data_IF_251087859749
#
_entry.id   IF_251087859749
#
_cell.length_a   1.000
_cell.length_b   1.000
_cell.length_c   1.000
_cell.angle_alpha   90.00
_cell.angle_beta   90.00
_cell.angle_gamma   90.00
#
_symmetry.space_group_name_H-M   'P 1'
#
loop_
_entity.id
_entity.type
_entity.pdbx_description
1 polymer ?
#
# COMPACT_ATOMS: atom_id res chain seq x y z
N UNK A 1 -17.43 28.49 -31.94
CA UNK A 1 -17.75 28.10 -30.64
C UNK A 1 -17.36 26.53 -31.08
N UNK A 2 -15.81 26.40 -30.24
CA UNK A 2 -15.94 24.92 -29.43
C UNK A 2 -16.02 24.63 -28.49
N UNK A 3 -17.00 23.84 -27.49
CA UNK A 3 -16.93 23.41 -26.71
C UNK A 3 -15.90 23.26 -25.75
N UNK A 4 -15.11 23.86 -24.75
CA UNK A 4 -14.40 23.23 -24.03
C UNK A 4 -15.13 22.02 -22.73
N UNK A 5 -14.98 20.76 -23.78
CA UNK A 5 -15.35 20.07 -22.28
C UNK A 5 -14.56 20.52 -21.23
N UNK A 6 -15.19 20.32 -19.99
CA UNK A 6 -14.48 20.71 -18.60
C UNK A 6 -13.37 20.05 -18.45
N UNK A 7 -12.35 19.91 -18.13
CA UNK A 7 -10.82 19.73 -18.56
C UNK A 7 -10.44 18.67 -17.32
N UNK A 8 -11.66 18.83 -15.51
CA UNK A 8 -12.06 17.71 -15.03
C UNK A 8 -12.22 16.84 -15.36
N UNK A 9 -13.44 16.76 -16.73
CA UNK A 9 -14.09 15.57 -17.19
C UNK A 9 -12.98 14.41 -18.12
N UNK A 10 -12.57 15.27 -18.68
CA UNK A 10 -10.79 14.88 -19.08
C UNK A 10 -9.87 13.94 -18.28
N UNK A 11 -9.76 14.45 -17.15
CA UNK A 11 -8.91 13.86 -15.97
C UNK A 11 -9.38 12.30 -15.04
N UNK A 12 -10.66 12.98 -15.07
CA UNK A 12 -11.29 11.86 -13.99
C UNK A 12 -11.52 10.43 -15.21
N UNK A 13 -11.82 10.68 -16.54
CA UNK A 13 -11.54 9.49 -17.35
C UNK A 13 -10.57 8.72 -17.81
N UNK A 14 -9.31 9.60 -17.45
CA UNK A 14 -8.28 9.19 -17.58
C UNK A 14 -7.89 8.34 -17.04
N UNK A 15 -7.91 8.62 -15.31
CA UNK A 15 -8.11 8.00 -14.26
C UNK A 15 -8.65 6.86 -14.18
N UNK A 16 -9.90 6.96 -14.40
CA UNK A 16 -10.89 5.60 -14.79
C UNK A 16 -10.05 4.17 -15.85
N UNK A 17 -10.02 5.06 -16.99
CA UNK A 17 -8.99 4.56 -18.09
C UNK A 17 -7.80 3.25 -17.91
N UNK A 18 -7.09 4.77 -17.11
CA UNK A 18 -5.70 3.46 -16.50
C UNK A 18 -5.99 2.75 -15.41
N UNK A 19 -6.94 2.43 -14.57
CA UNK A 19 -7.30 1.85 -13.45
C UNK A 19 -6.46 0.03 -13.92
N UNK A 20 -5.97 -0.22 -13.16
CA UNK A 20 -5.68 -1.40 -13.47
C UNK A 20 -6.91 -2.90 -13.24
N UNK A 21 -7.71 -2.36 -12.46
CA UNK A 21 -9.10 -3.45 -11.63
C UNK A 21 -10.07 -2.70 -12.35
N UNK A 22 -11.26 -3.90 -12.83
CA UNK A 22 -12.51 -3.55 -13.49
C UNK A 22 -13.10 -2.68 -12.53
N UNK A 23 -13.95 -1.86 -13.43
CA UNK A 23 -14.90 -0.87 -12.76
C UNK A 23 -15.78 -0.14 -13.23
N UNK A 24 -17.51 -0.57 -13.34
CA UNK A 24 -18.31 -0.84 -14.00
C UNK A 24 -19.47 0.22 -13.19
N UNK A 25 -19.87 1.43 -13.72
CA UNK A 25 -21.09 2.01 -13.13
C UNK A 25 -22.62 1.44 -13.43
N UNK A 26 -23.44 1.73 -12.57
CA UNK A 26 -24.70 0.95 -13.25
C UNK A 26 -26.08 2.36 -12.39
N UNK A 27 -26.63 2.77 -13.54
CA UNK A 27 -27.80 3.26 -13.33
C UNK A 27 -28.67 2.70 -12.36
N UNK A 28 -29.84 3.58 -11.47
CA UNK A 28 -31.15 3.18 -10.72
C UNK A 28 -31.59 1.63 -11.30
N UNK A 29 -31.49 1.07 -12.52
CA UNK A 29 -32.38 -0.09 -13.27
C UNK A 29 -30.92 -0.89 -13.48
N UNK A 30 -30.12 -1.55 -12.83
CA UNK A 30 -28.91 -1.99 -13.29
C UNK A 30 -28.35 -2.22 -14.29
N UNK A 31 -28.36 -1.14 -15.52
CA UNK A 31 -27.79 -1.09 -16.87
C UNK A 31 -26.58 -0.07 -16.42
N UNK A 32 -25.47 -0.35 -17.18
CA UNK A 32 -24.24 -0.26 -17.08
C UNK A 32 -24.30 1.44 -18.07
N UNK A 33 -23.67 2.40 -16.93
CA UNK A 33 -23.08 3.16 -17.09
C UNK A 33 -21.90 3.64 -17.50
N UNK A 34 -20.70 2.79 -16.70
CA UNK A 34 -19.89 3.16 -17.26
C UNK A 34 -18.50 2.09 -16.90
N UNK A 35 -17.59 1.69 -18.10
CA UNK A 35 -17.06 1.03 -18.10
C UNK A 35 -15.83 1.58 -18.51
N UNK A 36 -14.79 1.19 -17.83
CA UNK A 36 -13.50 0.79 -18.28
C UNK A 36 -12.42 0.10 -18.71
N UNK A 37 -11.16 -0.14 -19.18
CA UNK A 37 -10.74 -0.96 -20.33
C UNK A 37 -10.57 -2.58 -19.27
N UNK A 38 -10.14 -2.25 -18.13
CA UNK A 38 -10.05 -3.45 -16.93
C UNK A 38 -11.30 -3.93 -16.90
N UNK A 39 -12.28 -3.23 -17.15
CA UNK A 39 -13.76 -3.92 -17.04
C UNK A 39 -14.28 -4.89 -18.56
N UNK A 40 -13.62 -3.88 -19.76
CA UNK A 40 -13.86 -4.52 -21.03
C UNK A 40 -13.13 -5.84 -20.74
N UNK A 41 -11.86 -6.15 -20.11
CA UNK A 41 -11.10 -7.57 -20.11
C UNK A 41 -11.85 -8.37 -19.20
N UNK A 42 -12.50 -8.23 -17.61
CA UNK A 42 -12.85 -9.23 -16.96
C UNK A 42 -14.53 -9.54 -17.76
N UNK A 43 -15.00 -8.62 -18.32
CA UNK A 43 -16.19 -9.22 -18.90
C UNK A 43 -16.21 -9.50 -20.48
N UNK A 44 -15.04 -9.84 -21.36
CA UNK A 44 -13.97 -9.87 -22.31
C UNK A 44 -15.37 -9.46 -23.59
N UNK A 45 -15.35 -8.17 -23.27
CA UNK A 45 -16.39 -7.53 -24.26
C UNK A 45 -15.97 -6.18 -24.35
N UNK A 46 -16.18 -5.39 -25.28
CA UNK A 46 -15.82 -3.96 -25.31
C UNK A 46 -16.76 -2.92 -24.56
N UNK A 47 -16.58 -1.82 -24.30
CA UNK A 47 -17.01 -1.03 -23.65
C UNK A 47 -18.52 -0.43 -24.41
N UNK A 48 -19.07 -0.15 -25.79
CA UNK A 48 -19.80 -0.29 -26.63
C UNK A 48 -20.70 -1.35 -26.75
N UNK A 49 -20.57 -2.61 -26.33
CA UNK A 49 -21.59 -3.79 -25.71
C UNK A 49 -21.94 -4.14 -24.98
N UNK A 50 -21.05 -3.21 -23.89
CA UNK A 50 -21.57 -3.03 -22.03
C UNK A 50 -22.61 -2.01 -21.71
N UNK A 51 -21.86 -0.63 -22.30
CA UNK A 51 -22.91 0.21 -22.11
C UNK A 51 -24.44 0.41 -22.50
N UNK A 52 -24.99 0.63 -21.43
CA UNK A 52 -26.57 0.83 -21.93
C UNK A 52 -27.16 -0.89 -21.76
N UNK A 53 -26.45 -2.23 -21.56
CA UNK A 53 -27.11 -3.13 -21.25
C UNK A 53 -27.39 -3.63 -19.83
N UNK A 54 -28.43 -4.01 -19.18
CA UNK A 54 -28.88 -4.52 -17.89
C UNK A 54 -27.64 -5.58 -17.62
N UNK A 55 -27.49 -5.57 -16.12
CA UNK A 55 -26.08 -6.77 -15.98
C UNK A 55 -26.64 -8.20 -15.86
N UNK A 56 -27.99 -8.48 -16.25
CA UNK A 56 -28.60 -9.34 -16.03
C UNK A 56 -28.43 -10.00 -17.37
N UNK A 57 -28.06 -9.42 -18.62
CA UNK A 57 -27.76 -9.99 -19.88
C UNK A 57 -26.09 -10.52 -20.04
N UNK A 58 -25.71 -9.90 -18.20
CA UNK A 58 -24.25 -10.07 -18.67
C UNK A 58 -23.56 -11.34 -18.46
N UNK A 59 -24.79 -11.76 -16.93
CA UNK A 59 -24.56 -12.81 -15.76
C UNK A 59 -25.43 -13.95 -15.53
N UNK A 60 -25.33 -15.15 -15.22
CA UNK A 60 -26.27 -15.50 -15.23
C UNK A 60 -27.49 -15.17 -14.18
N UNK A 61 -28.69 -15.47 -14.26
CA UNK A 61 -29.85 -15.39 -12.98
C UNK A 61 -29.22 -15.38 -11.77
N UNK A 62 -28.66 -16.56 -11.49
CA UNK A 62 -28.77 -16.83 -9.76
C UNK A 62 -27.05 -16.48 -9.69
N UNK A 63 -26.26 -15.96 -10.64
CA UNK A 63 -25.37 -15.20 -10.24
C UNK A 63 -24.97 -14.47 -8.53
N UNK A 64 -24.06 -14.84 -8.02
CA UNK A 64 -23.92 -14.09 -6.52
C UNK A 64 -23.93 -12.54 -6.69
N UNK A 65 -23.10 -12.31 -7.39
CA UNK A 65 -22.93 -10.50 -7.83
C UNK A 65 -24.28 -9.69 -8.00
N UNK A 66 -25.26 -10.68 -8.50
CA UNK A 66 -26.73 -9.87 -8.67
C UNK A 66 -27.08 -9.64 -7.27
N UNK A 67 -26.77 -10.87 -6.18
CA UNK A 67 -27.79 -10.95 -4.76
C UNK A 67 -26.83 -9.69 -4.07
N UNK A 68 -25.50 -9.67 -4.17
CA UNK A 68 -24.85 -8.49 -3.63
C UNK A 68 -25.39 -7.14 -4.03
N UNK A 69 -25.43 -7.02 -5.53
CA UNK A 69 -26.03 -5.48 -5.65
C UNK A 69 -27.03 -5.17 -5.45
N UNK A 70 -28.13 -6.44 -5.60
CA UNK A 70 -29.53 -5.88 -5.07
C UNK A 70 -29.82 -5.71 -3.03
N UNK A 71 -28.49 -6.16 -2.62
CA UNK A 71 -28.05 -5.67 -1.05
C UNK A 71 -27.29 -4.52 -1.24
N UNK A 72 -26.43 -4.32 -1.43
CA UNK A 72 -26.04 -2.33 -1.87
C UNK A 72 -27.34 -1.85 -2.01
N UNK A 73 -27.90 -1.83 -2.66
CA UNK A 73 -29.24 -0.90 -2.84
C UNK A 73 -30.17 -0.65 -2.09
N UNK A 74 -30.43 -1.97 -1.24
CA UNK A 74 -31.47 -1.44 -0.18
C UNK A 74 -30.43 -1.08 1.36
N UNK A 75 -29.32 -1.02 1.29
CA UNK A 75 -28.56 -1.14 2.25
C UNK A 75 -28.26 0.64 2.17
N UNK A 76 -28.01 1.08 0.75
CA UNK A 76 -28.04 2.29 0.79
C UNK A 76 -26.15 2.59 0.96
N UNK A 77 -25.44 2.43 1.19
CA UNK A 77 -23.88 2.78 1.37
C UNK A 77 -23.08 2.03 0.78
N UNK A 78 -21.71 2.17 1.53
CA UNK A 78 -20.57 1.59 0.70
C UNK A 78 -20.35 -0.16 1.28
N UNK A 79 -20.61 -1.05 0.64
CA UNK A 79 -20.52 -2.66 0.55
C UNK A 79 -19.40 -3.38 -0.05
N UNK A 80 -18.85 -4.21 0.59
CA UNK A 80 -17.73 -5.22 0.06
C UNK A 80 -18.36 -6.61 0.31
N UNK A 81 -17.79 -7.53 -0.53
CA UNK A 81 -18.48 -8.91 -0.69
C UNK A 81 -16.61 -9.66 -0.78
N UNK A 82 -16.61 -10.43 -0.31
CA UNK A 82 -15.35 -11.59 -0.18
C UNK A 82 -15.47 -12.42 -1.72
N UNK A 83 -14.62 -12.88 -2.59
CA UNK A 83 -14.78 -13.89 -3.14
C UNK A 83 -16.46 -14.19 -4.03
N UNK A 84 -16.85 -13.51 -4.45
CA UNK A 84 -17.89 -13.41 -5.58
C UNK A 84 -17.26 -14.21 -6.57
N UNK A 85 -18.33 -15.01 -6.81
CA UNK A 85 -17.99 -15.94 -8.17
C UNK A 85 -18.69 -15.14 -9.60
N UNK A 86 -17.70 -14.81 -10.33
CA UNK A 86 -18.31 -14.30 -11.41
C UNK A 86 -18.23 -15.46 -12.21
N UNK A 87 -19.21 -15.73 -13.13
CA UNK A 87 -19.08 -16.32 -14.37
C UNK A 87 -19.96 -16.11 -15.44
N UNK A 88 -20.28 -16.56 -16.79
CA UNK A 88 -20.58 -16.24 -17.75
C UNK A 88 -20.51 -17.02 -18.83
N UNK A 89 -20.92 -17.66 -19.59
CA UNK A 89 -21.13 -18.00 -20.90
C UNK A 89 -19.66 -17.83 -21.65
N UNK A 90 -19.24 -16.50 -21.10
CA UNK A 90 -18.13 -15.77 -22.32
C UNK A 90 -17.12 -15.53 -20.81
N UNK A 91 -17.20 -15.71 -19.65
CA UNK A 91 -16.17 -15.65 -18.57
C UNK A 91 -16.05 -16.50 -17.63
N UNK A 92 -14.42 -16.94 -18.14
CA UNK A 92 -13.93 -17.76 -17.46
C UNK A 92 -14.03 -17.47 -15.83
N UNK A 93 -14.43 -18.59 -14.82
CA UNK A 93 -15.06 -18.52 -13.90
C UNK A 93 -13.95 -18.01 -12.78
N UNK A 94 -14.56 -16.52 -12.37
CA UNK A 94 -12.88 -15.68 -11.77
C UNK A 94 -13.92 -15.47 -10.18
N UNK A 95 -13.18 -16.23 -8.74
CA UNK A 95 -13.42 -15.14 -7.58
C UNK A 95 -12.76 -14.03 -7.34
N UNK A 96 -14.16 -12.83 -7.05
CA UNK A 96 -13.08 -11.22 -7.58
C UNK A 96 -13.56 -11.06 -5.46
N UNK A 97 -13.01 -10.16 -5.14
CA UNK A 97 -13.32 -9.22 -3.79
C UNK A 97 -14.13 -8.02 -5.00
N UNK A 98 -15.31 -7.33 -4.00
CA UNK A 98 -16.15 -6.53 -5.52
C UNK A 98 -16.56 -5.59 -3.91
N UNK A 99 -16.35 -4.14 -4.31
CA UNK A 99 -17.00 -3.09 -3.59
C UNK A 99 -18.02 -2.91 -4.26
N UNK A 100 -19.29 -2.17 -3.82
CA UNK A 100 -20.13 -1.35 -4.30
C UNK A 100 -20.39 0.01 -3.61
N UNK A 101 -20.50 0.84 -3.96
CA UNK A 101 -20.67 2.30 -3.39
C UNK A 101 -21.71 3.35 -4.32
N UNK A 102 -22.10 4.42 -3.41
CA UNK A 102 -23.13 4.64 -4.12
C UNK A 102 -22.63 6.05 -5.24
N UNK A 103 -22.93 6.02 -6.58
CA UNK A 103 -22.49 6.95 -7.51
C UNK A 103 -22.41 8.73 -7.40
N UNK A 104 -23.16 9.09 -6.38
CA UNK A 104 -23.76 10.48 -6.06
C UNK A 104 -25.01 10.87 -6.90
N UNK A 105 -25.00 10.06 -7.80
CA UNK A 105 -26.34 10.05 -8.51
C UNK A 105 -27.79 9.51 -7.59
N UNK A 106 -28.90 9.75 -8.06
CA UNK A 106 -29.72 9.13 -6.67
C UNK A 106 -30.34 7.47 -7.73
N UNK A 107 -29.50 6.67 -6.81
CA UNK A 107 -29.75 4.89 -6.92
C UNK A 107 -28.74 4.39 -7.67
N UNK A 108 -27.64 5.40 -8.42
CA UNK A 108 -26.80 4.61 -9.22
C UNK A 108 -25.72 4.20 -7.91
N UNK A 109 -24.97 3.18 -9.03
CA UNK A 109 -24.26 2.73 -8.08
C UNK A 109 -22.64 2.21 -8.91
N UNK A 110 -21.54 2.65 -8.23
CA UNK A 110 -20.32 2.10 -8.51
C UNK A 110 -19.74 0.87 -8.06
N UNK A 111 -19.59 -0.17 -9.33
CA UNK A 111 -18.91 -1.54 -8.89
C UNK A 111 -16.88 -1.27 -8.73
N UNK A 112 -16.46 -1.69 -8.46
CA UNK A 112 -15.32 -2.41 -8.08
C UNK A 112 -14.93 -3.43 -8.22
N UNK A 113 -13.75 -4.41 -8.82
CA UNK A 113 -13.95 -5.96 -8.97
C UNK A 113 -12.57 -5.58 -8.80
N UNK A 114 -11.97 -6.45 -7.81
CA UNK A 114 -10.70 -6.75 -7.02
C UNK A 114 -10.19 -8.54 -7.14
N UNK A 115 -9.01 -8.20 -7.71
CA UNK A 115 -8.79 -10.27 -7.45
C UNK A 115 -8.79 -10.87 -5.92
N UNK A 116 -9.18 -11.69 -5.89
CA UNK A 116 -8.95 -12.59 -5.16
C UNK A 116 -7.72 -12.70 -4.31
N UNK A 117 -6.81 -12.17 -3.84
CA UNK A 117 -5.89 -12.43 -2.74
C UNK A 117 -5.90 -14.16 -2.52
N UNK A 118 -5.54 -14.76 -3.12
CA UNK A 118 -5.58 -16.60 -2.60
C UNK A 118 -4.67 -16.65 -1.36
N UNK A 119 -4.25 -15.89 -0.51
CA UNK A 119 -3.63 -15.87 1.00
C UNK A 119 -3.50 -14.88 1.43
N UNK A 120 -4.61 -14.75 2.55
CA UNK A 120 -4.61 -14.12 3.51
C UNK A 120 -5.78 -13.90 4.30
N UNK A 121 -6.10 -14.92 5.47
CA UNK A 121 -7.65 -14.34 6.07
C UNK A 121 -7.53 -13.21 6.96
N UNK A 122 -7.92 -12.16 6.77
CA UNK A 122 -8.10 -11.10 7.50
C UNK A 122 -8.96 -9.43 6.55
N UNK A 123 -10.10 -9.08 7.57
CA UNK A 123 -10.42 -8.50 6.74
C UNK A 123 -10.24 -6.70 6.07
N UNK A 124 -8.78 -6.69 6.90
CA UNK A 124 -8.08 -5.35 6.65
C UNK A 124 -7.74 -4.95 5.62
N UNK A 125 -7.01 -6.36 4.71
CA UNK A 125 -5.78 -6.29 4.42
C UNK A 125 -6.08 -6.04 2.26
N UNK A 126 -7.78 -6.18 2.27
CA UNK A 126 -8.57 -5.96 0.89
C UNK A 126 -8.69 -4.63 1.10
N UNK A 127 -8.89 -3.59 1.66
CA UNK A 127 -9.15 -2.06 1.55
C UNK A 127 -7.35 -1.47 1.86
N UNK A 128 -6.67 -1.93 2.08
CA UNK A 128 -4.76 -1.85 2.10
C UNK A 128 -4.43 -2.33 0.86
N UNK A 129 -4.52 -2.93 0.17
CA UNK A 129 -4.15 -3.44 -1.54
C UNK A 129 -4.68 -2.77 -2.27
N UNK A 130 -6.29 -2.32 -2.58
CA UNK A 130 -6.77 -1.63 -2.86
C UNK A 130 -6.28 -0.06 -3.25
N UNK A 131 -6.31 0.64 -2.24
CA UNK A 131 -5.38 1.37 -1.30
C UNK A 131 -4.23 1.46 -1.77
N UNK A 132 -3.28 0.74 -1.91
CA UNK A 132 -1.85 0.62 -2.20
C UNK A 132 -1.39 0.47 -3.91
N UNK A 133 -2.62 0.14 -4.60
CA UNK A 133 -2.65 0.10 -6.04
C UNK A 133 -3.25 1.40 -6.56
N UNK A 134 -3.85 2.17 -5.61
CA UNK A 134 -4.30 3.77 -5.85
C UNK A 134 -3.12 4.41 -5.80
N UNK A 135 -2.48 4.48 -4.38
CA UNK A 135 -1.46 5.09 -4.59
C UNK A 135 -0.16 4.85 -5.31
N UNK A 136 -0.39 3.54 -6.12
CA UNK A 136 0.77 3.59 -6.93
C UNK A 136 1.03 4.48 -8.24
N UNK A 137 -0.43 4.48 -8.74
CA UNK A 137 -0.95 4.87 -9.88
C UNK A 137 -0.87 6.52 -9.45
N UNK A 138 -1.43 7.24 -8.51
CA UNK A 138 -1.61 8.86 -8.37
C UNK A 138 0.33 9.00 -8.13
N UNK A 139 1.19 8.37 -7.56
CA UNK A 139 2.46 8.24 -6.98
C UNK A 139 3.31 8.63 -8.14
N UNK A 140 2.81 7.72 -9.28
CA UNK A 140 3.56 7.99 -10.66
C UNK A 140 3.30 9.11 -11.41
N UNK A 141 1.75 9.58 -11.62
CA UNK A 141 0.98 10.35 -11.76
C UNK A 141 1.04 12.16 -11.38
N UNK A 142 1.55 12.01 -10.10
CA UNK A 142 1.55 13.28 -9.18
C UNK A 142 2.93 13.69 -9.40
N UNK A 143 4.05 12.69 -9.92
CA UNK A 143 5.81 12.69 -9.73
C UNK A 143 5.55 13.52 -10.85
N UNK A 144 5.15 13.20 -12.48
CA UNK A 144 5.59 13.66 -13.17
C UNK A 144 5.34 15.56 -13.45
N UNK A 145 3.85 15.77 -13.57
CA UNK A 145 3.68 17.03 -13.13
C UNK A 145 4.19 18.15 -12.32
N UNK A 146 5.26 17.16 -11.19
CA UNK A 146 5.56 18.08 -10.24
C UNK A 146 6.95 17.86 -10.26
N UNK A 147 7.85 16.74 -11.06
CA UNK A 147 9.02 17.42 -11.93
C UNK A 147 8.95 18.30 -12.50
N UNK A 148 7.80 18.76 -13.80
CA UNK A 148 7.45 19.42 -14.73
C UNK A 148 7.43 20.98 -13.95
N UNK A 149 6.39 21.19 -12.49
CA UNK A 149 6.73 23.23 -12.14
C UNK A 149 8.10 22.82 -11.25
N UNK A 150 8.97 22.00 -10.95
CA UNK A 150 9.77 21.79 -10.15
C UNK A 150 10.72 22.38 -11.20
N UNK A 151 11.17 21.83 -12.34
CA UNK A 151 12.01 21.90 -14.02
C UNK A 151 11.59 23.39 -13.80
N UNK A 152 10.20 23.72 -14.49
CA UNK A 152 10.20 25.04 -14.74
C UNK A 152 10.53 26.09 -13.99
N UNK A 153 10.24 26.25 -11.92
CA UNK A 153 10.78 26.96 -11.43
C UNK A 153 12.16 27.37 -11.42
N UNK A 154 13.62 25.53 -11.85
CA UNK A 154 14.68 26.24 -11.60
C UNK A 154 14.88 26.66 -13.08
N UNK A 155 14.57 26.32 -13.99
CA UNK A 155 14.68 27.29 -15.51
C UNK A 155 14.36 28.78 -15.67
N UNK A 156 13.15 28.95 -14.84
CA UNK A 156 13.00 30.62 -14.41
C UNK A 156 14.10 31.25 -13.44
N UNK A 157 14.25 30.54 -12.20
CA UNK A 157 15.09 31.02 -11.25
C UNK A 157 16.62 31.06 -12.14
N UNK A 158 17.10 30.94 -13.22
CA UNK A 158 18.19 31.41 -14.02
C UNK A 158 18.32 32.40 -14.45
N UNK A 159 16.77 32.97 -14.57
CA UNK A 159 17.26 34.67 -15.58
C UNK A 159 16.30 35.51 -14.76
N UNK A 160 15.67 34.98 -13.65
CA UNK A 160 14.93 35.87 -12.35
C UNK A 160 15.89 37.05 -12.05
N UNK A 161 15.32 37.76 -11.47
CA UNK A 161 15.32 39.26 -11.02
C UNK A 161 15.04 38.83 -9.36
N UNK A 162 16.21 39.66 -8.45
CA UNK A 162 16.49 38.96 -7.35
C UNK A 162 15.01 39.24 -6.53
N UNK A 163 13.90 39.81 -6.82
CA UNK A 163 12.55 40.01 -6.54
C UNK A 163 11.75 38.89 -6.89
N UNK A 164 12.39 38.29 -7.55
CA UNK A 164 11.64 36.86 -7.96
C UNK A 164 11.94 35.64 -7.28
N UNK A 165 13.40 35.73 -7.07
CA UNK A 165 13.74 34.24 -6.04
C UNK A 165 13.44 34.07 -4.95
N UNK A 166 12.91 34.52 -4.14
CA UNK A 166 11.84 34.36 -2.79
C UNK A 166 10.79 33.51 -3.06
N UNK A 167 9.75 33.72 -4.25
CA UNK A 167 8.82 32.46 -4.95
C UNK A 167 9.20 31.18 -5.75
N UNK A 168 10.42 31.51 -6.52
CA UNK A 168 10.65 30.71 -7.12
C UNK A 168 11.12 29.57 -6.26
N UNK A 169 11.91 29.89 -5.08
CA UNK A 169 12.52 29.08 -4.10
C UNK A 169 11.49 28.25 -2.95
N UNK A 170 10.22 29.37 -2.75
CA UNK A 170 9.10 28.74 -2.27
C UNK A 170 8.58 27.78 -2.74
N UNK A 171 8.27 27.55 -4.03
CA UNK A 171 7.76 26.86 -5.02
C UNK A 171 8.69 25.36 -5.30
N UNK A 172 9.85 25.69 -5.48
CA UNK A 172 11.01 24.21 -5.10
C UNK A 172 10.89 23.55 -3.99
N UNK A 173 10.97 24.45 -3.09
CA UNK A 173 10.57 23.75 -1.76
C UNK A 173 9.14 23.11 -1.48
N UNK A 174 8.18 23.52 -2.09
CA UNK A 174 7.12 22.77 -1.66
C UNK A 174 6.76 22.30 -2.91
N UNK A 175 7.92 21.66 -3.90
CA UNK A 175 7.66 20.83 -4.97
C UNK A 175 8.53 19.96 -3.91
N UNK A 176 10.03 19.94 -3.63
CA UNK A 176 10.63 18.89 -2.63
C UNK A 176 10.05 18.60 -1.33
N UNK A 177 8.75 19.35 -1.07
CA UNK A 177 8.27 18.58 -0.10
C UNK A 177 6.72 17.96 -0.11
N UNK A 178 5.92 17.93 -1.45
CA UNK A 178 5.16 17.23 -2.54
C UNK A 178 5.60 15.63 -2.46
N UNK A 179 7.01 16.00 -3.34
CA UNK A 179 7.57 14.56 -3.63
C UNK A 179 7.69 14.07 -2.61
N UNK A 180 8.10 14.36 -1.20
CA UNK A 180 8.44 13.37 -0.37
C UNK A 180 7.64 13.37 0.30
N UNK A 181 6.04 13.55 0.41
CA UNK A 181 4.76 13.44 0.54
C UNK A 181 4.15 11.92 -0.72
N UNK A 182 4.34 12.26 -1.35
CA UNK A 182 4.12 11.31 -2.54
C UNK A 182 4.93 10.12 -2.42
N UNK A 183 6.44 10.13 -2.31
CA UNK A 183 7.01 9.02 -1.73
C UNK A 183 6.85 8.04 -0.55
N UNK A 184 6.70 8.97 0.65
CA UNK A 184 5.99 8.22 1.90
C UNK A 184 4.53 7.39 1.08
N UNK A 185 3.77 7.95 0.05
CA UNK A 185 2.63 7.60 -0.10
C UNK A 185 3.00 6.12 -1.57
N UNK A 186 3.98 6.29 -1.54
CA UNK A 186 3.99 4.80 -2.44
C UNK A 186 5.43 4.34 -1.76
N UNK A 187 5.46 4.20 -0.52
CA UNK A 187 6.48 3.86 -0.25
C UNK A 187 6.03 1.91 0.13
N UNK A 188 4.34 2.02 0.12
CA UNK A 188 3.92 0.67 -0.22
C UNK A 188 4.07 -0.46 -0.99
N UNK A 189 4.32 0.43 -2.13
CA UNK A 189 4.62 -0.43 -3.54
C UNK A 189 5.30 -1.81 -3.72
N UNK A 190 7.00 -1.47 -3.08
CA UNK A 190 7.85 -2.43 -3.62
C UNK A 190 7.40 -3.81 -3.08
N UNK A 191 6.64 -4.18 -1.66
CA UNK A 191 6.42 -5.20 -0.87
C UNK A 191 5.77 -6.51 -1.33
N UNK A 192 5.33 -6.15 -2.56
CA UNK A 192 4.07 -7.14 -2.88
C UNK A 192 4.35 -8.31 -4.10
N UNK A 193 5.64 -8.27 -4.15
CA UNK A 193 6.95 -9.20 -5.20
C UNK A 193 8.04 -8.92 -4.58
N UNK A 194 8.59 -9.52 -3.71
CA UNK A 194 10.14 -9.96 -3.23
C UNK A 194 10.98 -10.28 -4.35
N UNK A 195 12.26 -9.71 -4.33
CA UNK A 195 13.33 -10.25 -5.42
C UNK A 195 13.77 -11.13 -4.60
N UNK A 196 13.38 -12.33 -3.76
CA UNK A 196 14.17 -12.77 -2.65
C UNK A 196 15.14 -13.12 -3.86
N UNK A 197 16.38 -13.97 -2.66
CA UNK A 197 17.68 -14.56 -2.60
C UNK A 197 18.34 -14.81 -1.54
N UNK A 198 19.01 -15.70 -1.45
CA UNK A 198 19.90 -16.40 -0.21
C UNK A 198 20.85 -15.22 -0.28
N UNK A 199 20.42 -14.92 1.15
CA UNK A 199 20.70 -13.85 2.36
C UNK A 199 21.33 -14.11 3.39
N UNK A 200 22.45 -13.88 4.04
CA UNK A 200 23.02 -13.67 5.34
C UNK A 200 22.26 -12.24 5.97
N UNK A 201 21.39 -12.63 6.78
CA UNK A 201 20.73 -11.78 7.92
C UNK A 201 21.18 -10.63 8.26
N UNK A 202 22.74 -10.92 8.72
CA UNK A 202 23.81 -10.27 9.85
C UNK A 202 24.36 -9.36 8.60
N UNK A 203 24.31 -9.21 7.57
CA UNK A 203 25.01 -8.64 6.65
C UNK A 203 24.24 -7.35 6.34
N UNK A 204 22.94 -7.71 6.02
CA UNK A 204 21.88 -6.46 6.32
C UNK A 204 21.73 -5.63 7.34
N UNK A 205 21.63 -6.24 8.44
CA UNK A 205 21.57 -6.06 9.79
C UNK A 205 22.83 -4.57 10.21
N UNK A 206 24.12 -5.14 10.05
CA UNK A 206 25.05 -4.63 10.27
C UNK A 206 25.03 -2.98 9.53
N UNK A 207 25.13 -3.72 7.89
CA UNK A 207 24.56 -2.11 6.93
C UNK A 207 23.45 -1.77 7.85
N UNK A 208 22.58 -1.49 8.23
CA UNK A 208 21.41 -0.81 8.80
C UNK A 208 21.72 -0.37 9.96
N UNK A 209 22.79 -0.87 10.96
CA UNK A 209 23.34 -0.37 12.73
C UNK A 209 24.25 0.71 11.83
N UNK A 210 25.32 0.67 10.99
CA UNK A 210 25.70 1.67 10.53
C UNK A 210 24.75 2.98 10.05
N UNK A 211 24.52 2.79 9.23
CA UNK A 211 23.93 3.61 8.61
C UNK A 211 22.75 4.28 9.80
N UNK A 212 22.37 3.67 10.70
CA UNK A 212 21.57 4.09 11.66
C UNK A 212 22.80 5.21 13.10
N UNK A 213 23.86 4.54 12.64
CA UNK A 213 24.79 5.23 13.71
C UNK A 213 25.20 6.36 13.36
N UNK A 214 25.20 6.33 11.78
CA UNK A 214 25.61 7.51 11.28
C UNK A 214 25.24 8.88 10.87
N UNK A 215 23.38 8.27 10.48
CA UNK A 215 22.51 9.36 10.37
C UNK A 215 21.91 10.09 11.91
N UNK A 216 22.75 9.37 13.18
CA UNK A 216 21.42 9.56 14.22
C UNK A 216 22.38 9.33 15.24
N UNK A 217 23.41 9.84 14.89
CA UNK A 217 24.34 9.98 16.34
C UNK A 217 24.60 11.02 17.34
N UNK A 218 24.52 10.20 18.17
CA UNK A 218 25.32 10.77 19.61
C UNK A 218 25.19 10.03 20.87
N UNK A 219 23.67 9.72 21.33
CA UNK A 219 23.51 9.42 22.35
C UNK A 219 23.12 8.01 22.76
N UNK A 220 22.69 7.31 21.92
CA UNK A 220 22.31 5.42 21.81
C UNK A 220 23.27 4.60 22.22
N UNK A 221 23.27 3.86 22.90
CA UNK A 221 24.29 2.69 23.14
C UNK A 221 23.42 1.62 22.27
N UNK A 222 24.14 0.84 21.07
CA UNK A 222 23.44 -0.05 20.73
C UNK A 222 24.47 -1.86 21.06
N UNK A 223 23.42 -2.57 21.27
CA UNK A 223 24.70 -4.02 21.48
C UNK A 223 23.63 -5.04 20.68
N UNK A 224 24.51 -5.39 19.76
CA UNK A 224 24.47 -6.78 18.63
C UNK A 224 24.57 -8.03 19.61
N UNK A 225 23.68 -8.75 19.58
CA UNK A 225 23.17 -9.90 19.84
C UNK A 225 22.65 -11.16 19.05
N UNK A 226 23.50 -11.43 17.95
CA UNK A 226 23.69 -12.24 16.61
C UNK A 226 23.81 -13.44 17.25
N UNK A 227 22.73 -14.43 16.63
CA UNK A 227 23.19 -15.84 17.00
C UNK A 227 24.20 -16.26 15.45
N UNK A 228 25.30 -16.58 15.76
CA UNK A 228 26.27 -17.24 14.42
C UNK A 228 25.86 -18.64 14.03
N UNK A 229 25.01 -19.34 14.96
CA UNK A 229 24.35 -20.81 13.78
C UNK A 229 23.52 -20.58 13.07
N UNK A 230 22.55 -19.13 12.58
CA UNK A 230 21.92 -18.93 12.06
C UNK A 230 21.99 -19.06 10.33
N UNK A 231 21.32 -19.98 9.85
CA UNK A 231 21.61 -20.08 8.32
C UNK A 231 21.19 -19.03 7.46
N UNK A 232 21.67 -19.03 6.53
CA UNK A 232 21.37 -17.41 5.14
C UNK A 232 19.70 -18.24 5.29
N UNK A 233 18.85 -17.34 4.43
CA UNK A 233 17.26 -17.60 4.61
C UNK A 233 17.06 -16.93 2.90
N UNK A 234 15.85 -17.22 2.45
CA UNK A 234 15.99 -16.91 0.65
C UNK A 234 14.77 -15.39 1.26
N UNK A 235 15.38 -14.35 1.00
CA UNK A 235 14.83 -13.47 1.36
C UNK A 235 15.15 -11.91 0.47
N UNK A 236 13.95 -10.89 0.40
CA UNK A 236 14.51 -9.67 -0.37
C UNK A 236 15.37 -8.84 0.63
N UNK A 237 16.65 -8.78 0.30
CA UNK A 237 17.38 -7.98 0.98
C UNK A 237 17.26 -6.85 1.42
N UNK A 238 16.95 -6.11 0.50
CA UNK A 238 16.04 -4.40 0.07
C UNK A 238 15.11 -4.34 1.04
N UNK A 239 13.98 -5.05 0.90
CA UNK A 239 12.99 -5.44 1.92
C UNK A 239 13.93 -5.54 3.53
N UNK A 240 14.07 -6.19 3.68
CA UNK A 240 14.99 -6.77 4.61
C UNK A 240 15.44 -5.35 5.89
N UNK A 241 16.22 -4.85 4.96
CA UNK A 241 16.86 -3.85 5.03
C UNK A 241 16.16 -2.76 5.88
N UNK A 242 15.08 -2.43 4.78
CA UNK A 242 14.00 -1.38 5.31
C UNK A 242 13.25 -1.66 6.25
N UNK A 243 12.47 -2.91 6.04
CA UNK A 243 12.28 -3.11 7.41
C UNK A 243 12.66 -3.07 9.04
N UNK A 244 14.36 -3.31 8.69
CA UNK A 244 14.96 -3.42 10.19
C UNK A 244 15.18 -2.12 10.24
N UNK A 245 15.05 -1.27 8.92
CA UNK A 245 15.65 0.47 9.33
C UNK A 245 14.75 1.20 9.99
N UNK A 246 13.32 0.79 9.27
CA UNK A 246 11.95 1.39 9.95
C UNK A 246 12.03 1.23 11.50
N UNK A 247 11.80 -0.51 12.10
CA UNK A 247 11.99 -0.97 13.36
C UNK A 247 13.38 -0.39 14.24
N UNK A 248 14.60 -0.05 13.33
CA UNK A 248 15.64 0.85 14.49
C UNK A 248 15.45 2.17 14.48
N UNK A 249 14.96 3.27 13.35
CA UNK A 249 14.63 4.27 13.66
C UNK A 249 13.14 4.57 14.55
N UNK A 250 12.33 3.66 14.69
CA UNK A 250 11.43 3.96 15.84
C UNK A 250 12.26 3.93 17.37
N UNK A 251 13.27 2.55 17.24
CA UNK A 251 13.67 2.42 18.64
C UNK A 251 14.45 3.67 18.92
N UNK A 252 15.28 4.32 18.30
CA UNK A 252 15.83 5.54 18.11
C UNK A 252 15.17 6.96 18.42
N UNK A 253 14.39 6.72 17.98
CA UNK A 253 12.93 8.11 18.55
C UNK A 253 12.17 7.68 19.71
N UNK A 254 11.57 6.65 20.01
CA UNK A 254 11.53 6.00 21.61
C UNK A 254 12.38 6.32 22.65
N UNK A 255 13.18 5.88 22.85
CA UNK A 255 14.93 6.71 23.39
C UNK A 255 14.95 8.13 23.61
N UNK A 256 14.95 8.63 22.42
CA UNK A 256 14.92 10.04 22.58
C UNK A 256 14.90 10.80 23.66
N UNK A 257 14.21 12.48 23.82
CA UNK A 257 14.82 12.97 24.77
C UNK A 257 14.25 12.62 25.92
N UNK A 258 14.73 12.39 26.60
CA UNK A 258 14.40 12.51 28.36
C UNK A 258 14.64 10.28 29.01
N UNK A 259 15.17 9.94 28.07
CA UNK A 259 16.18 8.62 28.46
C UNK A 259 16.73 8.35 28.92
N UNK A 260 16.92 7.81 30.49
CA UNK A 260 18.67 7.97 31.19
C UNK A 260 18.92 6.55 30.58
N UNK A 261 20.84 6.75 29.73
CA UNK A 261 21.22 5.78 29.28
C UNK A 261 20.43 4.75 28.08
N UNK A 262 19.91 5.56 27.10
CA UNK A 262 19.55 5.24 26.01
C UNK A 262 19.90 3.75 25.31
N UNK A 263 19.55 2.67 25.26
CA UNK A 263 20.17 1.79 24.54
C UNK A 263 19.09 0.72 23.84
N UNK A 264 19.33 0.31 22.52
CA UNK A 264 19.16 -0.15 21.70
C UNK A 264 19.48 -1.57 21.50
N UNK A 265 18.68 -2.80 21.77
CA UNK A 265 19.41 -4.26 21.34
C UNK A 265 19.02 -4.92 19.83
N UNK A 266 19.91 -5.50 19.18
CA UNK A 266 19.72 -6.11 17.80
C UNK A 266 19.96 -7.73 18.01
N UNK A 267 19.30 -8.41 17.82
CA UNK A 267 19.28 -9.90 18.29
C UNK A 267 18.53 -10.54 17.33
N UNK A 268 19.47 -11.65 16.89
CA UNK A 268 18.72 -12.86 16.13
C UNK A 268 18.85 -14.28 17.09
N UNK A 269 17.32 -14.84 16.68
CA UNK A 269 17.38 -16.22 17.08
C UNK A 269 16.88 -17.17 16.51
N UNK A 270 16.75 -18.75 16.40
CA UNK A 270 16.46 -19.64 15.49
C UNK A 270 15.16 -19.99 16.18
N UNK A 271 13.72 -19.98 16.38
CA UNK A 271 12.41 -20.39 17.12
C UNK A 271 11.80 -21.31 16.32
N UNK A 272 12.39 -22.87 17.29
CA UNK A 272 11.46 -23.86 16.85
C UNK A 272 10.01 -23.67 16.98
N UNK A 273 8.67 -24.59 16.13
CA UNK A 273 7.83 -24.19 16.59
C UNK A 273 6.20 -23.61 15.83
N UNK A 274 6.81 -22.41 14.81
CA UNK A 274 6.01 -22.41 13.78
C UNK A 274 6.05 -23.03 12.99
N UNK A 275 5.10 -23.04 12.01
CA UNK A 275 4.88 -23.82 10.43
C UNK A 275 3.71 -22.92 9.84
N UNK A 276 5.01 -22.42 9.01
CA UNK A 276 4.67 -21.01 7.79
C UNK A 276 4.03 -22.34 6.53
N UNK A 277 3.41 -21.59 5.72
CA UNK A 277 3.19 -22.34 4.32
C UNK A 277 4.21 -22.33 3.67
N UNK A 278 5.32 -22.98 2.83
CA UNK A 278 6.37 -23.22 1.95
C UNK A 278 5.59 -23.15 1.04
N UNK A 279 6.08 -21.95 -0.05
CA UNK A 279 5.61 -21.16 -1.30
C UNK A 279 5.41 -23.14 -2.28
N UNK A 280 6.39 -23.83 -2.63
CA UNK A 280 6.90 -24.96 -3.53
C UNK A 280 7.65 -26.13 -2.16
N UNK A 281 7.21 -26.77 -0.99
CA UNK A 281 8.66 -27.45 -0.49
C UNK A 281 7.52 -27.82 1.14
N UNK A 282 9.09 -28.23 1.83
CA UNK A 282 8.37 -28.99 3.58
C UNK A 282 7.93 -27.62 3.89
N UNK A 283 6.73 -27.92 4.83
CA UNK A 283 6.06 -26.67 5.73
C UNK A 283 8.15 -26.72 6.80
N UNK A 284 8.78 -25.49 6.82
CA UNK A 284 9.56 -25.20 7.48
C UNK A 284 8.94 -25.25 9.24
N UNK A 285 10.10 -25.62 9.94
CA UNK A 285 8.89 -26.41 11.08
C UNK A 285 10.19 -25.12 12.52
N UNK A 286 10.09 -24.11 11.82
CA UNK A 286 10.93 -22.54 12.54
C UNK A 286 11.12 -20.88 11.91
N UNK A 287 11.44 -20.21 12.59
CA UNK A 287 11.52 -18.83 12.07
C UNK A 287 12.85 -18.42 12.69
N UNK A 288 12.82 -17.50 11.60
CA UNK A 288 14.27 -16.81 12.10
C UNK A 288 13.68 -15.04 12.59
N UNK A 289 14.12 -15.14 13.83
CA UNK A 289 13.51 -14.02 14.83
C UNK A 289 14.24 -13.11 14.85
N UNK A 290 13.96 -11.73 14.54
CA UNK A 290 14.72 -10.64 14.66
C UNK A 290 14.12 -9.81 15.54
N UNK A 291 14.40 -9.50 16.62
CA UNK A 291 14.14 -8.91 17.59
C UNK A 291 15.24 -7.25 17.65
N UNK A 292 14.22 -5.98 17.89
CA UNK A 292 14.58 -4.82 17.89
C UNK A 292 14.36 -4.27 19.21
N UNK A 293 14.98 -3.91 20.28
CA UNK A 293 14.50 -3.75 21.48
C UNK A 293 15.10 -2.19 22.00
N UNK A 294 14.40 -1.70 22.89
CA UNK A 294 14.91 -0.68 23.00
C UNK A 294 14.03 -0.14 24.97
N UNK A 295 14.57 0.75 25.30
CA UNK A 295 14.41 1.08 26.83
C UNK A 295 13.77 2.37 26.81
N UNK A 296 13.32 3.22 25.96
CA UNK A 296 12.37 3.58 25.63
C UNK A 296 11.18 3.68 26.64
N UNK A 297 9.89 4.54 26.73
CA UNK A 297 8.76 4.60 27.34
C UNK A 297 7.58 3.83 26.96
N UNK A 298 8.09 2.67 26.38
CA UNK A 298 7.06 1.60 25.40
C UNK A 298 5.79 2.66 25.16
N UNK A 299 5.08 1.58 24.44
CA UNK A 299 3.80 1.43 23.64
C UNK A 299 2.81 1.68 24.92
N UNK A 300 1.62 2.74 24.95
CA UNK A 300 0.66 2.50 26.23
C UNK A 300 -0.45 1.75 25.47
N UNK A 301 -0.95 0.90 26.40
CA UNK A 301 -1.90 -0.15 26.44
C UNK A 301 -2.91 0.12 25.01
N UNK A 302 -3.57 0.97 25.15
CA UNK A 302 -4.74 1.30 24.70
C UNK A 302 -3.91 1.26 22.72
N UNK A 303 -3.06 1.56 22.85
CA UNK A 303 -1.82 2.11 20.83
C UNK A 303 -1.72 0.61 20.59
N UNK A 304 -1.26 -0.26 21.44
CA UNK A 304 -0.67 -1.84 21.14
C UNK A 304 -1.58 -2.67 19.78
N UNK A 305 -3.06 -2.36 19.87
CA UNK A 305 -3.60 -3.19 18.70
C UNK A 305 -3.58 -2.31 17.66
N UNK A 306 -3.11 -1.17 17.84
CA UNK A 306 -2.96 -0.03 16.65
C UNK A 306 -2.13 0.35 15.91
N UNK A 307 -0.49 -0.07 16.87
CA UNK A 307 0.76 0.45 16.65
C UNK A 307 0.90 -0.24 14.87
N UNK A 308 0.72 -1.19 14.46
CA UNK A 308 0.57 -1.60 13.03
C UNK A 308 -0.57 -1.22 12.00
N UNK A 309 -1.28 -0.05 12.32
CA UNK A 309 -2.55 0.60 11.63
C UNK A 309 -1.27 1.47 10.91
N UNK A 310 -1.79 1.59 9.37
CA UNK A 310 -1.82 2.66 8.62
C UNK A 310 -1.99 4.36 9.59
N UNK A 311 -1.03 5.52 8.99
CA UNK A 311 -0.74 6.47 9.26
C UNK A 311 -0.89 6.68 11.12
N UNK A 312 -1.26 5.63 11.85
CA UNK A 312 -1.51 5.53 12.89
C UNK A 312 0.27 5.66 14.06
N UNK A 313 0.09 7.16 14.83
CA UNK A 313 1.42 7.80 15.19
C UNK A 313 0.56 8.35 16.37
N UNK A 314 1.16 8.25 18.20
CA UNK A 314 1.45 9.21 19.35
C UNK A 314 2.54 10.52 19.12
N UNK A 315 2.77 10.38 18.27
CA UNK A 315 4.31 11.62 17.81
C UNK A 315 4.22 12.92 17.01
N UNK A 316 3.82 13.74 17.60
CA UNK A 316 3.99 15.30 16.80
C UNK A 316 4.82 14.94 15.55
N UNK A 317 4.61 15.10 14.29
CA UNK A 317 5.18 15.27 13.18
C UNK A 317 5.49 13.37 12.23
N UNK A 318 5.39 12.62 12.83
CA UNK A 318 5.26 11.70 12.73
C UNK A 318 4.21 10.81 11.40
N UNK A 319 5.19 10.88 10.49
CA UNK A 319 3.73 10.52 9.34
C UNK A 319 3.16 8.47 9.94
N UNK A 320 3.19 7.89 10.81
CA UNK A 320 2.06 6.52 10.71
C UNK A 320 2.83 5.24 9.82
N UNK A 321 3.76 5.31 9.25
CA UNK A 321 3.65 4.61 8.30
C UNK A 321 4.78 3.66 8.71
N UNK A 322 5.56 4.08 9.18
CA UNK A 322 7.04 3.61 9.42
C UNK A 322 6.49 1.39 9.68
N UNK A 323 5.87 1.50 10.80
CA UNK A 323 5.63 0.10 11.38
C UNK A 323 3.97 -0.66 10.36
N UNK A 324 3.65 0.20 9.75
CA UNK A 324 3.07 -0.19 8.62
C UNK A 324 3.83 -1.19 7.22
N UNK A 325 4.53 -0.76 6.97
CA UNK A 325 5.67 -1.33 5.90
C UNK A 325 6.06 -2.28 6.44
N UNK A 326 6.38 -2.48 7.50
CA UNK A 326 7.63 -3.49 8.66
C UNK A 326 6.16 -4.30 8.31
N UNK A 327 5.06 -4.48 8.72
CA UNK A 327 3.96 -5.27 8.65
C UNK A 327 3.57 -6.31 7.36
N UNK A 328 3.62 -5.18 5.95
CA UNK A 328 3.65 -5.71 4.90
C UNK A 328 4.87 -6.65 4.11
N UNK A 329 6.28 -6.33 4.71
CA UNK A 329 7.43 -6.63 4.37
C UNK A 329 7.58 -8.05 5.01
N UNK A 330 6.68 -7.80 6.29
CA UNK A 330 6.72 -9.75 6.76
C UNK A 330 5.76 -10.39 5.99
N UNK A 331 4.73 -9.53 6.02
CA UNK A 331 3.52 -10.84 5.17
C UNK A 331 4.05 -11.22 3.54
N UNK A 332 4.58 -10.08 3.23
CA UNK A 332 5.43 -10.96 1.95
C UNK A 332 6.35 -12.03 1.30
N UNK A 333 6.89 -12.14 2.91
CA UNK A 333 7.84 -12.93 2.77
C UNK A 333 7.42 -14.22 3.62
N UNK A 334 6.15 -13.86 3.97
CA UNK A 334 5.03 -15.28 4.68
C UNK A 334 5.95 -15.60 6.45
N UNK A 335 6.32 -14.08 7.03
CA UNK A 335 6.87 -13.97 7.80
C UNK A 335 5.32 -13.13 8.95
N UNK A 336 5.62 -12.78 10.08
CA UNK A 336 4.90 -11.58 10.87
C UNK A 336 5.85 -10.96 11.71
N UNK A 337 5.19 -9.36 12.14
CA UNK A 337 5.95 -9.01 12.92
C UNK A 337 4.65 -8.80 14.62
N UNK A 338 5.58 -8.81 16.01
CA UNK A 338 4.41 -8.06 16.97
C UNK A 338 5.54 -7.53 17.88
N UNK A 339 4.94 -6.95 18.98
CA UNK A 339 5.88 -5.76 19.65
C UNK A 339 6.66 -6.83 21.20
#
# INVERSE_FOLDING_TARGET
MIGAVPESATIASRVLDAMPFAVIGLSRRDTVTIVNPAAETLFQRSAPLLRGRPLTDLLPPDAPLLDFIDRARREGGVMSARSIRVASPHITPIDLDVSASPDGEEGGLVLTFLPVSRNVPDDTAAEVNAFAQIARMLGHEVKNPLAGIVGAAQLLARQARDEQQPLLTLIREEGARIERIVDRFTAFETFFSPRTRITNVHVVLDSVIDLAKASFGANSRFELLYDPSLPEIDVDPDHLHEAALNLVKNAIEAVGIGTKQPRISVATRYRAGFRFAGRDGPRARGALEISVTDNGPGVPEASVARVFEPFFTTKSGGAGIGLAVVVEIMQAHGGFVVL
#
